data_IF_873275266869
#
_entry.id   IF_873275266869
#
_cell.length_a   1.000
_cell.length_b   1.000
_cell.length_c   1.000
_cell.angle_alpha   90.00
_cell.angle_beta   90.00
_cell.angle_gamma   90.00
#
_symmetry.space_group_name_H-M   'P 1'
#
loop_
_entity.id
_entity.type
_entity.pdbx_description
1 polymer ?
#
# COMPACT_ATOMS: atom_id res chain seq x y z
N UNK A 1 15.44 -3.95 -13.88
CA UNK A 1 14.01 -3.54 -14.10
C UNK A 1 13.73 -2.76 -14.00
N UNK A 2 12.44 -2.62 -15.36
CA UNK A 2 11.37 -1.34 -15.18
C UNK A 2 9.98 -1.86 -14.95
N UNK A 3 9.24 -1.55 -14.07
CA UNK A 3 8.38 -1.65 -13.96
C UNK A 3 7.20 -0.18 -13.74
N UNK A 4 5.57 -0.09 -14.48
CA UNK A 4 5.09 0.44 -14.14
C UNK A 4 3.39 -0.19 -13.76
N UNK A 5 2.73 0.66 -12.96
CA UNK A 5 1.58 0.69 -12.20
C UNK A 5 1.09 1.59 -12.27
N UNK A 6 -0.44 1.49 -12.40
CA UNK A 6 -1.90 2.75 -12.20
C UNK A 6 -2.61 1.47 -11.77
N UNK A 7 -3.26 2.73 -10.70
CA UNK A 7 -4.25 2.31 -10.24
C UNK A 7 -5.27 3.44 -10.17
N UNK A 8 -6.56 3.45 -10.54
CA UNK A 8 -7.51 4.21 -10.98
C UNK A 8 -8.75 4.16 -10.70
N UNK A 9 -9.91 4.84 -10.42
CA UNK A 9 -11.18 5.10 -9.99
C UNK A 9 -11.62 6.14 -10.98
N UNK A 10 -12.73 6.33 -11.82
CA UNK A 10 -13.57 6.47 -12.33
C UNK A 10 -14.97 6.99 -12.01
N UNK A 11 -15.73 7.75 -12.50
CA UNK A 11 -16.88 7.93 -12.34
C UNK A 11 -16.98 8.45 -10.43
N UNK A 12 -15.98 9.19 -10.29
CA UNK A 12 -16.73 9.87 -8.75
C UNK A 12 -17.29 10.93 -8.80
N UNK A 13 -18.20 11.29 -8.23
CA UNK A 13 -19.16 11.94 -8.34
C UNK A 13 -18.76 13.56 -7.88
N UNK A 14 -18.41 14.48 -8.50
CA UNK A 14 -18.08 15.64 -8.36
C UNK A 14 -19.21 16.55 -7.90
N UNK A 15 -19.18 16.91 -6.02
CA UNK A 15 -20.44 17.79 -6.08
C UNK A 15 -19.98 19.25 -5.43
N UNK A 16 -18.71 19.63 -5.76
CA UNK A 16 -18.15 21.19 -5.17
C UNK A 16 -18.96 22.15 -5.78
N UNK A 17 -19.92 21.83 -6.89
CA UNK A 17 -20.59 23.59 -7.63
C UNK A 17 -22.28 22.57 -7.12
N UNK A 18 -22.61 21.82 -6.72
CA UNK A 18 -24.00 20.90 -6.19
C UNK A 18 -24.98 22.45 -5.27
N UNK A 19 -24.33 23.59 -4.82
CA UNK A 19 -25.01 24.43 -4.27
C UNK A 19 -24.73 25.69 -5.14
N UNK A 20 -25.83 26.21 -5.60
CA UNK A 20 -25.98 27.26 -5.92
C UNK A 20 -25.52 28.70 -5.33
N UNK A 21 -25.79 29.72 -6.23
CA UNK A 21 -25.28 30.80 -5.01
C UNK A 21 -26.45 31.73 -4.26
N UNK A 22 -27.81 30.67 -4.51
CA UNK A 22 -28.84 31.32 -3.52
C UNK A 22 -28.92 30.45 -2.57
N UNK A 23 -28.00 29.36 -2.55
CA UNK A 23 -27.68 28.21 -1.51
C UNK A 23 -28.79 26.96 -1.60
N UNK A 24 -29.17 27.24 -2.81
CA UNK A 24 -30.36 25.84 -3.00
C UNK A 24 -29.11 24.75 -3.71
N UNK A 25 -29.81 23.27 -3.23
CA UNK A 25 -29.07 22.29 -3.66
C UNK A 25 -29.89 21.84 -5.16
N UNK A 26 -28.52 22.03 -6.29
CA UNK A 26 -28.49 21.61 -7.71
C UNK A 26 -27.92 20.47 -8.05
N UNK A 27 -28.83 19.24 -8.49
CA UNK A 27 -28.51 17.90 -8.76
C UNK A 27 -27.90 18.02 -10.19
N UNK A 28 -28.37 18.20 -10.79
CA UNK A 28 -28.04 18.54 -12.27
C UNK A 28 -26.66 19.13 -12.35
N UNK A 29 -25.52 19.49 -11.49
CA UNK A 29 -24.85 20.25 -11.57
C UNK A 29 -23.56 18.93 -10.83
N UNK A 30 -24.02 18.03 -10.39
CA UNK A 30 -22.95 16.62 -10.52
C UNK A 30 -22.44 16.70 -11.54
N UNK A 31 -21.38 16.60 -11.59
CA UNK A 31 -20.11 15.86 -12.41
C UNK A 31 -19.45 14.88 -12.40
N UNK A 32 -18.23 14.09 -12.61
CA UNK A 32 -18.30 13.47 -12.75
C UNK A 32 -16.73 13.39 -13.05
N UNK A 33 -15.55 12.72 -12.39
CA UNK A 33 -13.60 12.60 -12.49
C UNK A 33 -13.50 11.46 -12.20
N UNK A 34 -12.39 11.10 -12.23
CA UNK A 34 -11.08 10.32 -12.20
C UNK A 34 -10.41 10.56 -11.52
N UNK A 35 -9.92 9.56 -10.54
CA UNK A 35 -8.71 9.70 -9.86
C UNK A 35 -7.70 8.30 -9.94
N UNK A 36 -6.43 8.95 -10.39
CA UNK A 36 -5.45 8.00 -10.67
C UNK A 36 -3.98 8.19 -10.15
N UNK A 37 -3.38 6.45 -9.58
CA UNK A 37 -1.66 6.96 -8.94
C UNK A 37 -1.34 6.29 -9.86
N UNK A 38 0.01 6.63 -10.46
CA UNK A 38 0.74 6.05 -11.37
C UNK A 38 1.94 6.31 -10.69
N UNK A 39 2.70 4.51 -10.97
CA UNK A 39 3.81 4.19 -10.07
C UNK A 39 5.00 4.02 -11.21
N UNK A 40 6.41 4.77 -11.45
CA UNK A 40 7.11 4.32 -12.31
C UNK A 40 8.25 3.75 -11.35
N UNK A 41 8.82 2.24 -11.93
CA UNK A 41 9.64 1.95 -10.94
C UNK A 41 10.99 1.39 -11.17
N UNK A 42 12.16 1.88 -11.05
CA UNK A 42 13.63 1.25 -11.74
C UNK A 42 13.98 0.62 -10.75
N UNK A 43 14.45 -0.88 -11.10
CA UNK A 43 14.91 -1.92 -9.72
C UNK A 43 16.01 -2.31 -10.43
N UNK A 44 16.84 -2.64 -9.41
CA UNK A 44 18.34 -3.30 -9.43
C UNK A 44 18.84 -4.33 -8.99
N UNK A 45 19.19 -5.25 -9.40
CA UNK A 45 19.23 -6.73 -8.07
C UNK A 45 20.96 -7.09 -8.55
N UNK A 46 21.58 -8.16 -7.67
CA UNK A 46 22.65 -8.41 -7.93
C UNK A 46 22.52 -9.51 -6.85
N UNK A 47 23.14 -10.58 -7.39
CA UNK A 47 24.01 -11.88 -6.06
C UNK A 47 25.22 -11.54 -5.89
N UNK A 48 25.53 -11.27 -4.84
CA UNK A 48 27.13 -11.02 -3.35
C UNK A 48 27.72 -12.11 -3.66
N UNK A 49 27.09 -13.13 -3.60
CA UNK A 49 27.91 -14.60 -3.45
C UNK A 49 25.99 -15.47 -3.52
N UNK A 50 26.52 -16.78 -3.85
CA UNK A 50 25.56 -17.94 -3.58
C UNK A 50 24.40 -17.92 -3.18
N UNK A 51 24.70 -17.46 -2.13
CA UNK A 51 23.27 -17.67 -1.04
C UNK A 51 22.80 -16.19 -0.48
N UNK A 52 23.36 -14.88 -1.15
CA UNK A 52 23.12 -13.57 -0.87
C UNK A 52 22.67 -12.83 -2.18
N UNK A 53 21.77 -12.39 -2.04
CA UNK A 53 21.21 -11.40 -2.86
C UNK A 53 20.58 -10.07 -2.55
N UNK A 54 21.01 -8.61 -3.00
CA UNK A 54 20.48 -7.55 -2.64
C UNK A 54 19.82 -7.15 -3.77
N UNK A 55 19.14 -5.78 -3.52
CA UNK A 55 18.12 -5.23 -4.52
C UNK A 55 18.10 -3.93 -3.77
N UNK A 56 17.40 -3.00 -5.06
CA UNK A 56 16.70 -1.87 -4.24
C UNK A 56 16.43 -0.89 -5.59
N UNK A 57 15.33 -0.77 -5.60
CA UNK A 57 14.26 0.52 -6.50
C UNK A 57 14.31 1.93 -6.12
N UNK A 58 14.56 2.56 -6.85
CA UNK A 58 14.00 4.39 -7.24
C UNK A 58 12.64 4.05 -7.93
N UNK A 59 11.67 5.33 -6.90
CA UNK A 59 9.97 5.04 -7.27
C UNK A 59 9.76 6.23 -7.68
N UNK A 60 9.10 6.73 -8.92
CA UNK A 60 8.79 8.27 -8.91
C UNK A 60 7.08 7.91 -8.79
N UNK A 61 6.04 8.62 -8.31
CA UNK A 61 5.07 8.50 -8.03
C UNK A 61 3.73 9.42 -8.62
N UNK A 62 3.02 9.78 -9.76
CA UNK A 62 2.47 10.72 -9.89
C UNK A 62 0.95 10.36 -9.27
N UNK A 63 0.33 11.71 -8.98
CA UNK A 63 -1.43 10.72 -8.88
C UNK A 63 -1.58 12.41 -8.92
N UNK A 64 -2.65 11.62 -9.81
CA UNK A 64 -3.94 12.91 -9.98
C UNK A 64 -5.39 12.90 -9.19
N UNK A 65 -5.95 13.76 -9.04
CA UNK A 65 -7.17 13.62 -8.43
C UNK A 65 -8.06 14.61 -9.18
N UNK A 66 -9.12 14.44 -10.26
CA UNK A 66 -9.57 15.03 -11.50
C UNK A 66 -8.70 15.95 -11.80
N UNK A 67 -9.14 17.61 -12.02
CA UNK A 67 -8.14 18.49 -12.68
C UNK A 67 -7.72 19.43 -11.03
N UNK A 68 -8.31 19.29 -10.17
CA UNK A 68 -8.35 20.32 -8.86
C UNK A 68 -6.85 19.57 -7.87
N UNK A 69 -6.48 18.31 -8.18
CA UNK A 69 -5.49 17.93 -7.17
C UNK A 69 -4.08 17.25 -8.35
N UNK A 70 -2.96 17.43 -8.20
CA UNK A 70 -2.10 16.74 -8.50
C UNK A 70 -0.65 16.32 -7.65
N UNK A 71 -0.43 15.44 -7.48
CA UNK A 71 0.87 15.10 -6.48
C UNK A 71 2.45 14.49 -7.39
N UNK A 72 3.27 14.84 -6.98
CA UNK A 72 4.39 13.66 -7.67
C UNK A 72 5.50 13.94 -6.26
N UNK A 73 5.43 12.35 -6.41
CA UNK A 73 6.45 11.74 -4.98
C UNK A 73 7.19 10.87 -5.54
N UNK A 74 8.64 10.59 -4.54
CA UNK A 74 9.85 10.07 -5.10
C UNK A 74 10.30 9.09 -3.27
N UNK A 75 11.07 8.17 -3.71
CA UNK A 75 10.95 7.02 -2.80
C UNK A 75 12.21 5.92 -3.44
N UNK A 76 12.31 5.30 -2.36
CA UNK A 76 13.44 4.54 -2.51
C UNK A 76 13.24 3.18 -1.85
N UNK A 77 13.56 2.10 -2.19
CA UNK A 77 13.10 0.89 -1.68
C UNK A 77 14.57 -0.27 -1.78
N UNK A 78 14.37 -0.71 -0.79
CA UNK A 78 15.83 -2.17 -0.62
C UNK A 78 15.25 -3.21 -0.31
N UNK A 79 16.05 -4.27 -0.56
CA UNK A 79 15.98 -5.58 -0.43
C UNK A 79 17.12 -6.16 -0.13
N UNK A 80 16.99 -7.09 0.78
CA UNK A 80 18.27 -8.81 0.57
C UNK A 80 17.62 -10.00 0.71
N UNK A 81 17.58 -10.82 0.08
CA UNK A 81 17.11 -12.50 0.17
C UNK A 81 18.48 -13.25 0.89
N UNK A 82 18.50 -13.73 1.22
CA UNK A 82 19.48 -15.18 1.64
C UNK A 82 18.75 -16.27 1.94
N UNK A 83 19.34 -17.30 0.72
CA UNK A 83 19.15 -18.80 0.94
C UNK A 83 19.94 -19.54 0.80
N UNK A 84 19.76 -20.62 1.90
CA UNK A 84 21.00 -21.49 2.31
C UNK A 84 19.99 -22.99 2.45
N UNK A 85 19.99 -23.89 1.71
CA UNK A 85 19.65 -25.33 1.31
C UNK A 85 18.01 -25.20 1.25
N UNK A 86 16.75 -25.39 2.12
CA UNK A 86 16.21 -25.28 1.97
C UNK A 86 14.77 -24.29 2.93
N UNK A 87 15.97 -22.90 3.53
CA UNK A 87 15.96 -21.81 4.11
C UNK A 87 15.94 -20.81 2.93
N UNK A 88 14.76 -19.68 2.51
CA UNK A 88 15.02 -18.69 2.74
C UNK A 88 14.37 -17.35 3.40
N UNK A 89 15.47 -16.62 3.77
CA UNK A 89 15.07 -15.82 4.39
C UNK A 89 14.68 -14.46 3.67
N UNK A 90 13.92 -13.49 4.05
CA UNK A 90 14.20 -12.26 2.84
C UNK A 90 13.39 -10.74 4.19
N UNK A 91 14.52 -9.52 3.67
CA UNK A 91 14.11 -8.43 3.81
C UNK A 91 13.91 -7.54 2.82
N UNK A 92 12.69 -6.76 3.28
CA UNK A 92 12.29 -5.40 2.23
C UNK A 92 12.28 -4.25 3.05
N UNK A 93 13.20 -3.43 3.11
CA UNK A 93 12.94 -1.87 3.79
C UNK A 93 12.22 -1.03 2.36
N UNK A 94 11.22 -0.66 2.80
CA UNK A 94 10.17 0.16 1.68
C UNK A 94 10.49 1.78 2.07
N UNK A 95 9.93 2.22 1.15
CA UNK A 95 10.28 4.03 1.71
C UNK A 95 11.46 4.38 2.59
N UNK A 96 12.83 4.05 2.22
CA UNK A 96 13.50 3.99 3.23
C UNK A 96 14.37 5.49 3.53
N UNK A 97 13.85 6.06 2.48
CA UNK A 97 14.16 7.83 2.70
C UNK A 97 13.01 8.63 2.82
N UNK A 98 11.84 7.82 3.50
CA UNK A 98 10.58 8.12 3.51
C UNK A 98 10.15 8.37 1.72
N UNK A 99 8.71 8.00 1.65
CA UNK A 99 8.49 8.44 0.34
C UNK A 99 7.87 10.01 0.27
N UNK A 100 8.37 11.18 -0.42
CA UNK A 100 6.97 11.88 0.25
C UNK A 100 6.40 12.52 -1.60
N UNK A 101 5.17 12.67 -1.61
CA UNK A 101 4.18 12.96 -1.62
C UNK A 101 4.09 14.82 -1.79
N UNK A 102 4.40 15.78 -2.86
CA UNK A 102 4.05 17.20 -2.88
C UNK A 102 3.11 17.28 -3.74
N UNK A 103 2.17 17.55 -3.04
CA UNK A 103 0.30 17.95 -3.54
C UNK A 103 0.50 19.78 -4.25
N UNK A 104 -0.39 19.53 -5.35
CA UNK A 104 -0.51 20.97 -5.78
C UNK A 104 -1.91 20.97 -6.17
N UNK A 105 -3.07 21.73 -4.97
CA UNK A 105 -4.10 22.25 -5.42
C UNK A 105 -4.37 23.25 -6.83
N UNK A 106 -5.10 22.65 -7.30
CA UNK A 106 -5.81 23.74 -8.28
C UNK A 106 -7.21 23.44 -8.20
N UNK A 107 -7.88 24.58 -7.39
CA UNK A 107 -9.15 25.06 -6.81
C UNK A 107 -9.99 26.13 -7.55
N UNK A 108 -11.00 26.59 -7.94
CA UNK A 108 -11.76 27.34 -8.74
C UNK A 108 -12.12 28.08 -8.35
N UNK A 109 -12.81 29.23 -8.35
CA UNK A 109 -13.30 30.26 -6.96
C UNK A 109 -14.25 29.58 -6.77
N UNK A 110 -15.56 28.73 -7.23
CA UNK A 110 -16.48 28.34 -7.19
C UNK A 110 -16.58 27.17 -5.85
N UNK A 111 -15.28 26.09 -6.62
CA UNK A 111 -15.04 25.28 -4.86
C UNK A 111 -14.44 26.02 -4.01
N UNK A 112 -13.52 26.97 -4.06
CA UNK A 112 -12.91 27.44 -2.83
C UNK A 112 -14.78 28.39 -1.73
N UNK A 113 -15.36 28.88 -3.05
CA UNK A 113 -16.82 29.16 -2.06
C UNK A 113 -17.66 28.35 -1.41
N UNK A 114 -17.92 26.77 -2.12
CA UNK A 114 -18.41 25.82 -1.77
C UNK A 114 -17.76 25.44 -0.29
N UNK A 115 -16.11 25.80 -0.09
CA UNK A 115 -15.24 24.76 0.91
C UNK A 115 -16.20 25.85 1.99
N UNK A 116 -15.97 27.53 2.26
CA UNK A 116 -16.41 28.73 2.44
C UNK A 116 -17.79 28.17 3.18
N UNK A 117 -18.91 27.83 1.94
CA UNK A 117 -20.72 28.04 2.89
C UNK A 117 -20.51 26.73 3.16
N UNK A 118 -19.74 25.51 3.25
CA UNK A 118 -20.00 24.20 4.09
C UNK A 118 -18.85 24.04 4.79
N UNK A 119 -18.49 25.30 5.54
CA UNK A 119 -17.64 25.19 7.07
C UNK A 119 -16.40 24.12 6.84
N UNK A 120 -15.87 23.82 5.66
CA UNK A 120 -14.73 23.18 5.32
C UNK A 120 -13.29 23.69 5.32
N UNK A 121 -12.51 23.27 5.61
CA UNK A 121 -11.31 24.01 5.66
C UNK A 121 -10.58 23.69 4.02
N UNK A 122 -10.01 24.81 3.35
CA UNK A 122 -9.43 24.73 1.88
C UNK A 122 -7.99 23.93 2.05
N UNK A 123 -8.03 22.67 1.49
CA UNK A 123 -7.09 22.14 1.12
C UNK A 123 -5.48 23.22 0.46
N UNK A 124 -4.58 22.80 1.58
CA UNK A 124 -3.65 23.64 0.91
C UNK A 124 -2.08 22.65 0.34
N UNK A 125 -1.57 23.57 -0.13
CA UNK A 125 0.00 22.44 -1.13
C UNK A 125 0.78 22.47 0.18
N UNK A 126 1.07 20.98 -0.05
CA UNK A 126 1.76 20.30 1.32
C UNK A 126 2.74 19.25 0.61
N UNK A 127 3.27 18.92 2.16
CA UNK A 127 4.46 17.37 1.64
C UNK A 127 3.30 16.26 2.50
N UNK A 128 3.20 15.20 1.94
CA UNK A 128 2.36 13.76 2.57
C UNK A 128 3.65 13.35 2.37
N UNK A 129 3.91 12.65 3.50
CA UNK A 129 5.19 11.41 3.65
C UNK A 129 4.42 10.01 4.00
N UNK A 130 5.20 9.11 3.20
CA UNK A 130 4.66 7.91 3.61
C UNK A 130 6.20 7.26 4.49
N UNK A 131 6.09 6.77 5.88
CA UNK A 131 7.01 6.27 6.81
C UNK A 131 7.59 5.21 6.25
N UNK A 132 8.79 5.02 6.37
CA UNK A 132 9.45 3.45 6.36
C UNK A 132 8.76 2.58 6.98
N UNK A 133 8.73 1.33 6.29
CA UNK A 133 7.76 -0.09 6.78
C UNK A 133 8.68 -1.23 6.44
N UNK A 134 9.25 -1.81 7.16
CA UNK A 134 10.28 -3.39 7.25
C UNK A 134 9.39 -3.90 7.03
N UNK A 135 9.27 -5.71 6.31
CA UNK A 135 9.11 -6.58 5.71
C UNK A 135 9.82 -7.73 5.85
N UNK A 136 9.58 -8.52 7.22
CA UNK A 136 10.81 -9.50 7.06
C UNK A 136 9.76 -10.79 6.56
N UNK A 137 10.68 -11.87 5.80
CA UNK A 137 10.16 -12.96 5.26
C UNK A 137 10.97 -14.39 5.53
N UNK A 138 10.61 -15.46 5.78
CA UNK A 138 11.34 -16.42 6.09
C UNK A 138 10.16 -17.60 5.83
N UNK A 139 11.02 -18.57 4.84
CA UNK A 139 9.88 -19.54 3.98
C UNK A 139 11.19 -20.60 4.45
N UNK A 140 10.60 -22.36 4.65
CA UNK A 140 11.10 -23.34 4.11
C UNK A 140 10.57 -24.27 3.55
N UNK A 141 11.44 -25.02 2.79
CA UNK A 141 10.62 -25.70 2.08
C UNK A 141 11.36 -27.54 2.54
N UNK A 142 9.92 -28.20 2.77
CA UNK A 142 9.93 -29.13 3.27
C UNK A 142 9.49 -30.56 2.54
N UNK A 143 11.01 -31.24 1.54
CA UNK A 143 10.59 -32.60 0.60
C UNK A 143 10.39 -33.58 1.57
N UNK A 144 9.08 -33.89 0.86
CA UNK A 144 8.85 -35.59 1.61
C UNK A 144 9.08 -36.67 1.18
N UNK A 145 8.82 -36.60 -0.34
CA UNK A 145 9.22 -37.59 -1.61
C UNK A 145 10.02 -36.63 -2.77
N UNK A 146 9.89 -37.94 -3.76
CA UNK A 146 10.79 -37.28 -4.81
C UNK A 146 9.39 -36.21 -5.94
N UNK A 147 8.15 -36.22 -5.38
CA UNK A 147 7.43 -35.88 -6.19
C UNK A 147 5.94 -34.93 -5.34
N UNK A 148 6.43 -34.33 -3.75
CA UNK A 148 5.49 -33.72 -2.90
C UNK A 148 6.80 -32.82 -2.37
N UNK A 149 6.52 -32.16 -1.95
CA UNK A 149 6.93 -30.98 -1.25
C UNK A 149 6.00 -29.80 -0.62
N UNK A 150 6.22 -29.16 0.72
CA UNK A 150 5.76 -28.64 1.47
C UNK A 150 6.20 -27.14 1.67
N UNK A 151 6.18 -26.12 0.53
CA UNK A 151 6.74 -24.47 1.76
C UNK A 151 5.76 -23.89 2.70
N UNK A 152 6.65 -23.51 3.70
CA UNK A 152 5.87 -23.12 4.56
C UNK A 152 6.43 -21.51 4.78
N UNK A 153 5.79 -20.40 4.87
CA UNK A 153 6.21 -18.89 4.82
C UNK A 153 5.23 -18.18 5.84
N UNK A 154 6.47 -17.34 6.35
CA UNK A 154 6.10 -16.57 7.63
C UNK A 154 6.46 -15.15 7.55
N UNK A 155 5.69 -14.59 6.99
CA UNK A 155 6.14 -12.74 6.84
C UNK A 155 5.11 -12.02 7.76
N UNK A 156 5.99 -10.48 7.93
CA UNK A 156 5.66 -9.93 9.46
C UNK A 156 6.16 -8.27 8.39
N UNK A 157 4.90 -7.85 8.03
CA UNK A 157 5.11 -6.28 8.15
C UNK A 157 5.27 -5.42 8.78
N UNK A 158 6.10 -4.76 9.62
CA UNK A 158 6.64 -3.80 10.56
C UNK A 158 6.34 -2.27 10.11
N UNK A 159 5.64 -1.44 10.42
CA UNK A 159 5.37 -0.01 10.02
C UNK A 159 5.66 0.66 11.38
N UNK A 160 6.14 2.11 10.91
CA UNK A 160 7.04 2.95 11.95
C UNK A 160 6.14 4.46 11.83
N UNK A 161 4.72 4.44 11.48
CA UNK A 161 4.23 5.37 11.76
C UNK A 161 2.62 5.43 12.55
N UNK A 162 3.00 4.68 13.45
CA UNK A 162 2.14 4.77 15.18
C UNK A 162 1.27 3.63 14.91
N UNK A 163 0.17 3.47 15.56
CA UNK A 163 -0.98 2.76 15.92
C UNK A 163 -1.37 2.62 14.79
N UNK A 164 -1.89 1.21 13.85
CA UNK A 164 -2.43 0.57 13.23
C UNK A 164 -3.62 -0.53 13.55
N UNK A 165 -4.47 -0.75 12.50
CA UNK A 165 -5.79 -1.56 12.96
C UNK A 165 -4.88 -3.24 12.62
N UNK A 166 -4.29 -3.70 13.32
CA UNK A 166 -3.65 -4.61 13.12
C UNK A 166 -3.28 -5.55 13.85
N UNK A 167 -2.72 -7.26 14.03
CA UNK A 167 -2.31 -7.93 15.68
C UNK A 167 -1.85 -7.42 15.87
N UNK A 168 -0.60 -6.64 16.27
CA UNK A 168 -0.11 -6.28 17.24
C UNK A 168 0.12 -4.66 16.90
N UNK A 169 -0.69 -3.87 17.42
CA UNK A 169 -0.87 -2.14 17.32
C UNK A 169 0.06 -1.45 18.75
N UNK A 170 1.08 -0.82 18.28
CA UNK A 170 1.87 -0.42 18.97
C UNK A 170 2.17 1.34 18.79
N UNK A 171 3.15 1.66 19.49
CA UNK A 171 3.39 2.99 19.10
C UNK A 171 4.98 3.22 19.39
N UNK A 172 6.33 3.41 18.57
CA UNK A 172 6.03 4.13 17.28
C UNK A 172 5.53 3.22 16.54
N UNK A 173 5.61 1.48 16.35
CA UNK A 173 5.43 0.01 15.47
C UNK A 173 4.19 -0.80 15.76
N UNK A 174 3.90 -0.61 14.87
CA UNK A 174 3.01 -2.05 14.10
C UNK A 174 3.41 -2.92 13.46
N UNK A 175 2.58 -4.09 13.85
CA UNK A 175 3.00 -5.25 13.46
C UNK A 175 2.14 -6.33 13.06
N UNK A 176 1.78 -6.40 11.87
CA UNK A 176 1.05 -7.55 10.82
C UNK A 176 1.88 -8.49 10.62
N UNK A 177 1.45 -9.60 11.19
CA UNK A 177 2.57 -11.26 10.85
C UNK A 177 1.04 -11.62 9.88
N UNK A 178 1.93 -12.41 8.71
CA UNK A 178 1.21 -13.39 8.02
C UNK A 178 1.59 -14.76 7.91
N UNK A 179 1.11 -15.46 7.63
CA UNK A 179 1.10 -16.76 7.60
C UNK A 179 0.67 -17.75 6.05
N UNK A 180 1.82 -18.69 5.01
CA UNK A 180 1.25 -19.43 4.07
C UNK A 180 1.62 -20.27 4.02
N UNK A 181 1.47 -21.34 3.56
CA UNK A 181 1.26 -22.77 2.88
C UNK A 181 1.46 -22.80 1.56
N UNK A 182 2.22 -23.71 0.41
CA UNK A 182 2.29 -23.90 -0.86
C UNK A 182 2.43 -25.97 -0.63
N UNK A 183 1.43 -26.32 -1.13
CA UNK A 183 1.91 -27.78 -1.33
C UNK A 183 2.03 -28.39 -2.84
N UNK A 184 2.91 -28.42 -2.89
CA UNK A 184 3.53 -28.57 -4.35
C UNK A 184 3.43 -30.52 -4.77
N UNK A 185 2.69 -30.87 -5.78
CA UNK A 185 2.46 -32.22 -6.25
C UNK A 185 3.15 -32.55 -7.33
N UNK A 186 4.27 -32.57 -7.66
CA UNK A 186 4.80 -33.07 -8.98
C UNK A 186 5.52 -31.81 -9.38
N UNK A 187 5.54 -30.85 -9.45
CA UNK A 187 5.61 -29.90 -9.68
C UNK A 187 4.87 -28.83 -10.97
N UNK A 188 3.47 -29.71 -10.83
CA UNK A 188 2.67 -29.77 -11.62
C UNK A 188 1.21 -28.96 -10.81
N UNK A 189 1.17 -29.82 -9.95
CA UNK A 189 -0.03 -28.85 -8.73
C UNK A 189 0.13 -28.50 -7.39
N UNK A 190 0.19 -27.13 -7.41
CA UNK A 190 0.38 -26.32 -6.55
C UNK A 190 -1.05 -25.83 -6.23
N UNK A 191 -1.34 -26.11 -4.62
CA UNK A 191 -2.14 -26.03 -3.37
C UNK A 191 -1.62 -24.64 -2.18
N UNK A 192 -2.29 -23.67 -2.60
CA UNK A 192 -1.83 -22.19 -1.72
C UNK A 192 -2.95 -22.25 -0.71
N UNK A 193 -2.26 -22.11 0.48
CA UNK A 193 -3.29 -21.16 1.70
C UNK A 193 -2.90 -20.13 2.57
N UNK A 194 -3.25 -19.18 3.07
CA UNK A 194 -2.55 -18.03 3.86
C UNK A 194 -3.62 -17.28 4.69
N UNK A 195 -3.14 -16.78 5.80
CA UNK A 195 -3.52 -15.74 6.53
C UNK A 195 -2.82 -15.02 7.20
N UNK A 196 -3.59 -14.10 7.28
CA UNK A 196 -2.60 -12.54 7.29
C UNK A 196 -3.83 -11.46 7.45
N UNK A 197 -3.66 -10.34 7.56
CA UNK A 197 -4.63 -9.01 7.74
C UNK A 197 -5.19 -9.12 8.68
N UNK A 198 -5.02 -9.34 10.05
CA UNK A 198 -5.82 -9.68 11.09
C UNK A 198 -6.37 -8.21 11.80
N UNK A 199 -7.39 -7.45 11.77
CA UNK A 199 -7.80 -6.44 12.02
C UNK A 199 -9.13 -6.79 13.27
N UNK A 200 -8.59 -5.94 14.28
CA UNK A 200 -9.78 -5.80 15.62
C UNK A 200 -11.15 -4.93 14.78
N UNK A 201 -12.06 -5.00 14.53
CA UNK A 201 -13.19 -4.46 14.82
C UNK A 201 -14.55 -4.43 15.67
N UNK A 202 -14.96 -3.34 15.89
CA UNK A 202 -16.22 -3.15 17.29
C UNK A 202 -17.06 -4.15 16.25
N UNK A 203 -17.92 -4.90 16.95
CA UNK A 203 -18.84 -5.48 16.57
C UNK A 203 -19.88 -4.44 17.40
N UNK A 204 -21.19 -4.50 16.58
CA UNK A 204 -22.89 -3.46 16.80
C UNK A 204 -23.07 -3.40 18.34
N UNK A 205 -22.02 -4.19 19.48
CA UNK A 205 -22.26 -4.26 21.21
C UNK A 205 -20.97 -3.29 21.61
N UNK A 206 -19.96 -2.98 20.60
CA UNK A 206 -19.30 -2.24 20.87
C UNK A 206 -17.64 -3.44 21.55
N UNK A 207 -17.75 -4.56 21.41
CA UNK A 207 -16.91 -5.85 21.34
C UNK A 207 -16.16 -5.69 20.59
N UNK A 208 -14.56 -5.89 20.92
CA UNK A 208 -13.94 -6.09 19.91
C UNK A 208 -14.27 -7.47 19.50
N UNK A 209 -14.20 -8.06 17.75
CA UNK A 209 -13.80 -9.16 17.26
C UNK A 209 -12.34 -9.00 15.90
N UNK A 210 -12.02 -10.23 15.86
CA UNK A 210 -10.90 -10.65 15.03
C UNK A 210 -11.18 -10.80 14.30
N UNK A 211 -11.11 -9.91 12.59
CA UNK A 211 -11.41 -10.02 11.31
C UNK A 211 -10.19 -10.65 10.48
N UNK A 212 -10.20 -11.49 10.08
CA UNK A 212 -9.22 -12.20 8.67
C UNK A 212 -9.32 -11.75 7.58
N UNK A 213 -9.20 -11.32 6.63
CA UNK A 213 -8.52 -11.15 4.91
C UNK A 213 -7.50 -12.83 4.62
#
# INVERSE_FOLDING_TARGET
AFSFLRFGVDNIPNTTELIDAQGNVNYDRISYFSAADMGFLLSYGRKLNENLAVGGSAKIIHRKAGDFATAWGFGIDLSATYQKEDWKLALVAKDVTSTFNIWNYHLTDEMINTFYLTGNDLPQNGIELSLPRVILGASRNFKFKKDLSLLFEINTDITTDGRRNVLISGEPFSIDPHLGAEFNIKNIVFIRSGIGNIQKTPDLTGKLIYTVQ
#
